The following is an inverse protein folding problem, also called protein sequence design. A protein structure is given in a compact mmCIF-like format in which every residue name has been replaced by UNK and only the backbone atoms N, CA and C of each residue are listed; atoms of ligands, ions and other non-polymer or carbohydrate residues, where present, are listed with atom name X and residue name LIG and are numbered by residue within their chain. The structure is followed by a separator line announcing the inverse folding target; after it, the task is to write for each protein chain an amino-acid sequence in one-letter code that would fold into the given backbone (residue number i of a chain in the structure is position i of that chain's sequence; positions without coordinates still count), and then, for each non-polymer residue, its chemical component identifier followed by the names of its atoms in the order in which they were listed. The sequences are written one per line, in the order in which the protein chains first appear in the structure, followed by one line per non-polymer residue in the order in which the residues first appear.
data_IF_487663344362
#
_entry.id   IF_487663344362
#
_cell.length_a   1.000
_cell.length_b   1.000
_cell.length_c   1.000
_cell.angle_alpha   90.00
_cell.angle_beta   90.00
_cell.angle_gamma   90.00
#
_symmetry.space_group_name_H-M   'P 1'
#
loop_
_entity.id
_entity.type
_entity.pdbx_description
1 polymer ?
#
# COMPACT_ATOMS: atom_id res chain seq x y z
N UNK A 1 7.48 9.44 -6.06
CA UNK A 1 6.40 9.18 -7.62
C UNK A 1 7.00 9.74 -8.60
N UNK A 2 7.77 10.27 -8.97
CA UNK A 2 8.53 11.12 -10.15
C UNK A 2 8.82 10.08 -11.41
N UNK A 3 8.86 8.77 -10.93
CA UNK A 3 9.21 7.45 -12.07
C UNK A 3 7.92 6.83 -12.69
N UNK A 4 7.18 6.36 -11.68
CA UNK A 4 6.67 5.47 -11.91
C UNK A 4 5.24 6.35 -13.25
N UNK A 5 5.01 5.66 -14.29
CA UNK A 5 3.69 5.96 -14.53
C UNK A 5 2.23 5.55 -14.34
N UNK A 6 1.74 6.82 -13.36
CA UNK A 6 0.37 6.53 -12.72
C UNK A 6 -0.45 6.48 -13.89
N UNK A 7 -0.60 6.84 -15.02
CA UNK A 7 -1.43 6.47 -15.58
C UNK A 7 -1.55 4.99 -16.36
N UNK A 8 -0.65 4.25 -16.03
CA UNK A 8 -0.59 2.34 -16.17
C UNK A 8 -0.83 1.93 -15.46
N UNK A 9 -2.37 1.42 -15.48
CA UNK A 9 -2.64 0.13 -14.63
C UNK A 9 -2.58 -1.53 -15.23
N UNK A 10 -2.09 -2.01 -14.40
CA UNK A 10 -2.15 -2.14 -13.06
C UNK A 10 -0.48 -1.28 -12.83
N UNK A 11 -0.52 -0.99 -11.51
CA UNK A 11 0.73 -0.57 -11.13
C UNK A 11 1.60 -2.13 -10.51
N UNK A 12 2.69 -1.68 -10.27
CA UNK A 12 4.07 -2.72 -10.06
C UNK A 12 4.57 -3.58 -11.15
N UNK A 13 4.28 -2.47 -12.20
CA UNK A 13 4.81 -3.03 -13.18
C UNK A 13 6.58 -2.08 -13.55
N UNK A 14 7.01 -1.58 -12.78
CA UNK A 14 8.23 -1.48 -12.81
C UNK A 14 8.44 -1.35 -11.16
N UNK A 15 10.10 -0.79 -11.63
CA UNK A 15 11.16 -1.01 -10.34
C UNK A 15 10.59 0.18 -9.02
N UNK A 16 9.22 0.93 -9.52
CA UNK A 16 9.70 2.37 -8.88
C UNK A 16 8.25 1.55 -7.83
N UNK A 17 7.48 1.19 -8.08
CA UNK A 17 6.36 0.27 -7.28
C UNK A 17 6.00 -0.62 -6.88
N UNK A 18 5.03 -0.97 -5.62
CA UNK A 18 5.04 -1.93 -5.07
C UNK A 18 3.69 -2.19 -4.69
N UNK A 19 3.02 -3.10 -4.95
CA UNK A 19 1.74 -2.39 -4.39
C UNK A 19 0.80 -4.57 -4.31
N UNK A 20 -0.43 -3.95 -3.21
CA UNK A 20 -1.23 -5.26 -3.27
C UNK A 20 -2.54 -5.06 -4.52
N UNK A 21 -2.89 -5.72 -4.86
CA UNK A 21 -3.77 -5.48 -6.03
C UNK A 21 -4.82 -6.22 -5.72
N UNK A 22 -6.36 -6.14 -6.40
CA UNK A 22 -7.37 -6.74 -6.24
C UNK A 22 -8.10 -8.15 -6.43
N UNK A 23 -6.72 -8.82 -7.12
CA UNK A 23 -6.66 -10.20 -6.68
C UNK A 23 -5.61 -10.71 -5.67
N UNK A 24 -5.51 -10.01 -4.52
CA UNK A 24 -4.63 -9.93 -3.80
C UNK A 24 -2.95 -11.04 -3.76
N UNK A 25 -2.66 -10.08 -4.66
CA UNK A 25 -1.25 -10.37 -4.93
C UNK A 25 -0.64 -9.37 -4.90
N UNK A 26 0.66 -9.51 -4.09
CA UNK A 26 1.70 -8.23 -3.83
C UNK A 26 2.45 -8.14 -4.74
N UNK A 27 2.68 -7.24 -5.72
CA UNK A 27 4.03 -7.79 -7.03
C UNK A 27 4.60 -5.94 -7.03
N UNK A 28 5.42 -6.27 -7.23
CA UNK A 28 6.90 -5.47 -6.94
C UNK A 28 7.76 -5.95 -8.33
N UNK A 29 8.01 -4.76 -9.46
CA UNK A 29 8.90 -5.12 -10.53
C UNK A 29 8.41 -6.37 -11.30
N UNK A 30 6.67 -6.36 -11.47
CA UNK A 30 6.34 -7.56 -12.55
C UNK A 30 6.87 -8.84 -11.51
N UNK A 31 7.14 -9.55 -10.78
CA UNK A 31 7.26 -10.09 -10.16
C UNK A 31 5.96 -10.28 -8.93
N UNK A 32 4.99 -11.50 -8.57
CA UNK A 32 4.65 -11.71 -7.47
C UNK A 32 5.13 -12.05 -6.10
N UNK A 33 5.42 -11.19 -5.93
CA UNK A 33 5.88 -11.71 -4.52
C UNK A 33 5.28 -12.21 -3.09
N UNK A 34 4.02 -12.47 -3.05
CA UNK A 34 3.28 -12.69 -2.19
C UNK A 34 1.57 -12.84 -2.73
N UNK A 35 0.75 -13.83 -2.23
CA UNK A 35 -0.41 -14.09 -2.42
C UNK A 35 -1.15 -14.36 -1.47
N UNK A 36 -2.27 -13.51 -1.52
CA UNK A 36 -3.36 -13.35 -0.06
C UNK A 36 -3.78 -14.81 -0.17
N UNK A 37 -4.27 -15.42 1.35
CA UNK A 37 -4.70 -16.38 1.48
C UNK A 37 -6.09 -16.42 1.88
N UNK A 38 -6.32 -14.96 1.94
CA UNK A 38 -7.62 -14.25 2.12
C UNK A 38 -8.07 -13.84 1.42
N UNK A 39 -9.59 -13.28 1.25
CA UNK A 39 -9.79 -12.75 -0.20
C UNK A 39 -10.43 -11.46 0.27
N UNK A 40 -9.93 -10.26 -0.63
CA UNK A 40 -10.37 -9.26 0.08
C UNK A 40 -11.59 -8.27 -0.77
N UNK A 41 -12.37 -8.30 0.58
CA UNK A 41 -14.27 -7.80 -0.67
C UNK A 41 -14.12 -6.31 -0.11
N UNK A 42 -15.65 -5.71 -1.06
CA UNK A 42 -15.82 -4.46 -1.02
C UNK A 42 -16.50 -4.13 0.66
N UNK A 43 -15.71 -2.97 1.17
CA UNK A 43 -15.91 -2.37 2.75
C UNK A 43 -15.04 -3.03 3.71
N UNK A 44 -14.30 -3.78 2.99
CA UNK A 44 -12.98 -4.38 3.40
C UNK A 44 -11.68 -2.74 4.10
N UNK A 45 -11.23 -2.90 4.94
CA UNK A 45 -10.22 -2.08 4.95
C UNK A 45 -8.77 -2.52 5.03
N UNK A 46 -8.29 -1.84 4.13
CA UNK A 46 -7.02 -2.27 3.75
C UNK A 46 -5.89 -1.50 4.63
N UNK A 47 -5.17 -1.77 5.95
CA UNK A 47 -4.24 -1.14 6.72
C UNK A 47 -2.68 -1.47 6.00
N UNK A 48 -1.88 -0.13 5.74
CA UNK A 48 -0.67 -0.18 5.30
C UNK A 48 0.65 0.06 6.72
N UNK A 49 1.71 -0.53 6.88
CA UNK A 49 2.59 -0.30 7.36
C UNK A 49 3.96 0.12 6.34
N UNK A 50 5.12 1.01 6.61
CA UNK A 50 6.27 1.07 6.54
C UNK A 50 7.52 2.16 7.18
N UNK A 51 8.16 1.43 7.56
CA UNK A 51 9.48 1.93 8.34
C UNK A 51 10.60 1.95 7.57
N UNK A 52 11.25 2.08 6.25
CA UNK A 52 12.27 2.42 5.61
C UNK A 52 12.89 0.67 5.45
N UNK A 53 12.68 0.19 6.12
CA UNK A 53 13.16 -1.80 6.07
C UNK A 53 12.31 -2.32 5.64
N UNK A 54 10.66 -2.26 5.80
CA UNK A 54 9.82 -3.66 5.16
C UNK A 54 8.87 -2.19 5.29
N UNK A 55 7.62 -2.90 4.01
CA UNK A 55 6.44 -2.51 4.03
C UNK A 55 5.21 -3.82 3.77
N UNK A 56 4.28 -3.42 4.89
CA UNK A 56 3.02 -4.61 5.42
C UNK A 56 2.11 -4.23 5.21
N UNK A 57 1.17 -5.26 4.91
CA UNK A 57 -0.41 -4.81 4.54
C UNK A 57 -1.22 -5.84 5.83
N UNK A 58 -2.46 -5.23 5.99
CA UNK A 58 -3.20 -5.60 7.03
C UNK A 58 -4.50 -5.51 6.40
N UNK A 59 -5.28 -6.46 6.84
CA UNK A 59 -6.83 -6.28 6.10
C UNK A 59 -7.97 -6.83 7.52
N UNK A 60 -8.41 -5.55 7.65
CA UNK A 60 -9.72 -6.04 9.11
C UNK A 60 -8.52 -5.24 9.82
N UNK A 61 -7.51 -4.72 9.68
CA UNK A 61 -6.70 -4.39 11.32
C UNK A 61 -5.81 -5.73 12.30
N UNK A 62 -6.19 -7.06 10.97
CA UNK A 62 -5.39 -8.17 10.99
C UNK A 62 -4.56 -8.41 10.40
N UNK A 63 -2.77 -8.60 10.14
CA UNK A 63 -1.79 -8.89 10.03
C UNK A 63 -2.14 -9.59 8.59
N UNK A 64 -1.49 -9.32 7.20
CA UNK A 64 -1.13 -10.81 6.64
C UNK A 64 -0.56 -11.14 6.10
N UNK A 65 0.81 -10.95 6.88
CA UNK A 65 2.02 -11.55 7.00
C UNK A 65 2.65 -11.76 5.80
N UNK A 66 2.58 -10.84 4.86
CA UNK A 66 3.33 -10.70 3.33
C UNK A 66 4.07 -9.12 3.42
N UNK A 67 5.00 -9.28 4.07
CA UNK A 67 6.22 -8.59 4.34
C UNK A 67 7.10 -8.22 2.95
N UNK A 68 7.28 -6.90 2.51
CA UNK A 68 8.25 -6.70 1.31
C UNK A 68 9.17 -5.87 1.55
N UNK A 69 10.27 -6.30 1.66
CA UNK A 69 11.81 -5.79 1.78
C UNK A 69 12.25 -4.77 0.79
N UNK A 70 13.23 -4.10 0.78
CA UNK A 70 14.28 -3.63 -0.24
C UNK A 70 14.17 -2.46 -0.99
N UNK A 71 12.21 -1.97 -0.65
CA UNK A 71 12.46 -0.67 -1.29
C UNK A 71 13.25 0.22 -0.80
N UNK A 72 13.67 1.61 -1.43
CA UNK A 72 14.52 2.04 -1.74
C UNK A 72 14.05 3.63 -2.34
N UNK A 73 14.99 4.62 -1.95
CA UNK A 73 14.58 5.73 -2.03
C UNK A 73 13.59 6.76 -1.29
N UNK A 74 12.96 7.70 -1.77
CA UNK A 74 11.68 8.23 -1.27
C UNK A 74 10.35 7.85 -1.96
N UNK A 75 9.84 7.19 -1.51
CA UNK A 75 8.43 6.70 -1.57
C UNK A 75 7.04 7.98 -1.20
N UNK A 76 6.49 7.33 -1.76
CA UNK A 76 5.06 7.91 -1.19
C UNK A 76 3.79 6.79 -1.02
N UNK A 77 2.92 7.06 -0.44
CA UNK A 77 1.78 5.74 -0.78
C UNK A 77 1.08 6.11 -2.06
N UNK A 78 0.44 5.14 -2.93
CA UNK A 78 -0.21 5.27 -3.99
C UNK A 78 -1.23 4.45 -4.11
N UNK A 79 -2.06 4.55 -4.93
CA UNK A 79 -3.42 3.72 -4.90
C UNK A 79 -3.40 4.33 -6.41
N UNK A 80 -4.53 2.80 -7.25
CA UNK A 80 -4.99 3.01 -8.35
C UNK A 80 -6.07 2.62 -8.58
N UNK A 81 -7.17 2.84 -9.56
CA UNK A 81 -8.46 1.91 -9.42
C UNK A 81 -8.66 1.76 -11.06
N UNK A 82 -9.42 0.57 -11.25
CA UNK A 82 -9.91 0.58 -12.84
C UNK A 82 -10.99 0.10 -12.88
N UNK A 83 -11.99 0.25 -13.84
CA UNK A 83 -13.38 -0.75 -14.17
C UNK A 83 -14.48 -0.10 -13.00
N UNK A 84 -14.60 1.25 -12.54
CA UNK A 84 -15.30 2.20 -11.90
C UNK A 84 -15.43 1.96 -10.43
N UNK A 85 -14.10 1.16 -9.79
CA UNK A 85 -13.74 1.08 -8.58
C UNK A 85 -13.20 2.01 -7.82
N UNK A 86 -14.00 2.12 -6.42
CA UNK A 86 -13.81 3.49 -5.94
C UNK A 86 -13.36 3.24 -4.05
N UNK A 87 -12.24 3.81 -3.89
CA UNK A 87 -11.39 3.75 -2.34
C UNK A 87 -11.25 4.78 -2.08
N UNK A 88 -11.68 4.93 -0.78
CA UNK A 88 -11.58 5.69 -0.14
C UNK A 88 -9.79 6.18 1.13
N UNK A 89 -9.40 7.14 0.80
CA UNK A 89 -7.84 6.85 1.05
C UNK A 89 -8.12 7.85 2.96
N UNK A 90 -7.41 7.03 3.93
CA UNK A 90 -7.80 7.56 5.14
C UNK A 90 -6.17 7.78 5.73
N UNK A 91 -5.88 8.96 6.02
CA UNK A 91 -4.56 9.10 6.59
C UNK A 91 -4.28 9.55 7.91
N UNK A 92 -5.74 9.96 8.22
CA UNK A 92 -5.43 10.25 9.86
C UNK A 92 -6.97 9.80 10.61
N UNK A 93 -6.98 9.62 11.80
CA UNK A 93 -7.90 8.46 12.54
C UNK A 93 -8.71 7.24 11.91
N UNK A 94 -7.75 6.69 11.73
CA UNK A 94 -8.07 4.85 11.81
C UNK A 94 -9.20 4.14 11.86
N UNK A 95 -9.67 3.58 11.57
CA UNK A 95 -10.92 2.25 11.84
C UNK A 95 -10.12 1.46 12.98
N UNK A 96 -8.58 1.07 12.59
CA UNK A 96 -8.08 0.61 13.21
C UNK A 96 -7.26 0.90 13.85
N UNK A 97 -6.40 0.55 15.04
CA UNK A 97 -5.43 0.65 15.74
C UNK A 97 -3.98 0.92 15.17
N UNK A 98 -3.29 1.89 15.27
CA UNK A 98 -1.83 1.11 13.88
C UNK A 98 -1.17 0.23 15.10
N UNK A 99 -0.26 -0.32 14.84
CA UNK A 99 0.62 -1.57 14.93
C UNK A 99 1.80 -0.28 15.78
N UNK A 100 2.39 -1.37 16.98
CA UNK A 100 3.36 -0.55 17.88
C UNK A 100 4.72 -0.27 17.21
N UNK A 101 4.54 1.42 17.34
CA UNK A 101 5.70 1.96 16.53
C UNK A 101 5.60 2.26 15.33
N UNK A 102 4.12 2.30 14.39
CA UNK A 102 3.70 3.53 14.12
C UNK A 102 2.57 4.16 14.06
N UNK A 103 2.66 5.25 13.13
CA UNK A 103 1.61 6.72 13.39
C UNK A 103 1.40 6.58 12.28
N UNK A 104 0.23 7.55 12.38
CA UNK A 104 -0.10 8.29 10.96
C UNK A 104 0.62 8.68 10.44
N UNK A 105 0.74 8.83 9.27
CA UNK A 105 1.63 9.86 8.49
C UNK A 105 1.06 11.54 8.49
N UNK A 106 2.60 12.35 8.86
CA UNK A 106 2.28 13.27 8.94
C UNK A 106 2.65 14.37 7.45
N UNK A 107 1.62 15.35 7.76
CA UNK A 107 2.00 16.39 6.51
C UNK A 107 1.76 17.34 6.95
N UNK A 108 3.37 18.04 6.69
CA UNK A 108 4.76 18.79 6.88
C UNK A 108 4.03 19.75 6.31
N UNK A 109 3.63 20.96 6.63
CA UNK A 109 3.18 22.36 5.92
C UNK A 109 4.68 22.86 5.67
N UNK A 110 5.47 23.26 4.41
CA UNK A 110 6.31 24.12 4.80
C UNK A 110 5.47 25.89 4.88
N UNK A 111 5.78 26.27 6.07
CA UNK A 111 5.43 27.78 6.44
C UNK A 111 5.72 28.95 5.39
N UNK A 112 6.55 28.53 4.35
CA UNK A 112 7.23 29.52 3.73
C UNK A 112 6.82 30.21 2.62
#
# INVERSE_FOLDING_TARGET
TQKTDLNRVPLGQDLESCVLTSEGTVVCNKEVLHKLQQTVQEGDVIGITYDHLELNFYLNGTDLHVPVTGVKGEVFPVLYVDDGAILDAVFSSFFHTPPLGFEQIMVEQSLL
#
